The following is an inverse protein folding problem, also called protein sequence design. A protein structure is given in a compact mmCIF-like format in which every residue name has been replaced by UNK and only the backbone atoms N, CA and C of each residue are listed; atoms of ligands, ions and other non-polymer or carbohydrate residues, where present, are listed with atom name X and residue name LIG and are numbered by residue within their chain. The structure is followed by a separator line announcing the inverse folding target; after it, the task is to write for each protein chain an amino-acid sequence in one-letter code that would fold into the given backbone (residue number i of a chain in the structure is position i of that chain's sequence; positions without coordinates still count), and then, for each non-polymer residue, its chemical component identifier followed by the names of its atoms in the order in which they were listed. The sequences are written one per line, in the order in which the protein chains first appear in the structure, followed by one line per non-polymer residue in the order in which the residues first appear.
data_IF_563014064438
#
_entry.id   IF_563014064438
#
_cell.length_a   1.000
_cell.length_b   1.000
_cell.length_c   1.000
_cell.angle_alpha   90.00
_cell.angle_beta   90.00
_cell.angle_gamma   90.00
#
_symmetry.space_group_name_H-M   'P 1'
#
loop_
_entity.id
_entity.type
_entity.pdbx_description
1 polymer ?
#
# COMPACT_ATOMS: atom_id res chain seq x y z
N UNK A 1 1.94 -2.82 3.07
CA UNK A 1 1.26 -4.08 2.10
C UNK A 1 -0.43 -3.86 2.45
N UNK A 2 -1.28 -4.06 1.72
CA UNK A 2 -2.66 -4.55 2.04
C UNK A 2 -2.67 -5.83 2.27
N UNK A 3 -3.12 -6.33 3.56
CA UNK A 3 -3.81 -7.61 4.01
C UNK A 3 -5.09 -7.69 3.77
N UNK A 4 -5.76 -7.02 3.52
CA UNK A 4 -7.27 -7.37 2.77
C UNK A 4 -8.57 -7.17 4.39
N UNK A 5 -9.00 -8.37 4.39
CA UNK A 5 -9.31 -8.57 5.45
C UNK A 5 -8.69 -9.95 6.26
N UNK A 6 -7.43 -10.05 6.19
CA UNK A 6 -6.52 -11.07 6.76
C UNK A 6 -6.27 -12.61 6.13
N UNK A 7 -6.92 -12.48 4.99
CA UNK A 7 -6.94 -13.96 3.67
C UNK A 7 -7.67 -15.00 4.52
N UNK A 8 -8.51 -14.79 5.85
CA UNK A 8 -8.96 -15.97 6.30
C UNK A 8 -9.27 -15.29 7.86
N UNK A 9 -9.02 -16.82 8.68
CA UNK A 9 -9.53 -16.21 10.27
C UNK A 9 -7.87 -16.17 11.04
N UNK A 10 -8.06 -16.37 12.09
CA UNK A 10 -6.71 -16.07 12.79
C UNK A 10 -5.46 -16.78 12.19
N UNK A 11 -5.25 -18.01 12.14
CA UNK A 11 -4.31 -18.76 11.50
C UNK A 11 -3.46 -18.59 10.04
N UNK A 12 -4.93 -18.13 9.46
CA UNK A 12 -4.75 -17.43 8.01
C UNK A 12 -3.45 -16.15 7.84
N UNK A 13 -3.88 -15.33 9.25
CA UNK A 13 -3.53 -14.02 9.66
C UNK A 13 -2.34 -14.59 9.87
N UNK A 14 -1.84 -14.85 10.48
CA UNK A 14 -0.36 -16.00 10.80
C UNK A 14 0.39 -16.02 10.05
N UNK A 15 -0.84 -16.62 9.02
CA UNK A 15 0.73 -17.26 8.04
C UNK A 15 0.62 -15.81 6.99
N UNK A 16 0.35 -15.18 6.82
CA UNK A 16 0.01 -13.90 5.86
C UNK A 16 1.02 -13.09 6.37
N UNK A 17 0.66 -12.49 7.80
CA UNK A 17 1.94 -12.20 8.29
C UNK A 17 3.43 -12.59 8.31
N UNK A 18 3.66 -13.53 8.48
CA UNK A 18 5.07 -14.39 8.23
C UNK A 18 5.25 -14.20 6.85
N UNK A 19 4.62 -14.28 5.92
CA UNK A 19 4.93 -14.51 4.20
C UNK A 19 5.40 -13.14 3.78
N UNK A 20 4.89 -12.22 4.50
CA UNK A 20 4.41 -10.66 3.76
C UNK A 20 6.41 -10.20 5.21
N UNK A 21 6.20 -10.66 6.27
CA UNK A 21 8.35 -10.19 6.51
C UNK A 21 9.13 -11.08 5.90
N UNK A 22 8.43 -12.27 5.32
CA UNK A 22 9.62 -13.15 4.98
C UNK A 22 9.94 -12.52 3.25
N UNK A 23 9.20 -11.77 2.88
CA UNK A 23 9.10 -10.99 1.23
C UNK A 23 9.83 -9.20 1.46
N UNK A 24 10.07 -9.17 2.60
CA UNK A 24 10.54 -8.06 3.20
C UNK A 24 9.20 -6.43 3.30
N UNK A 25 8.66 -7.11 3.59
CA UNK A 25 7.40 -6.10 3.95
C UNK A 25 7.24 -5.36 5.78
N UNK A 26 7.68 -4.12 5.29
CA UNK A 26 7.62 -3.46 6.63
C UNK A 26 6.71 -3.51 7.40
N UNK A 27 5.02 -3.06 6.86
CA UNK A 27 3.93 -2.89 7.69
C UNK A 27 3.27 -3.68 6.79
N UNK A 28 1.95 -4.09 7.47
CA UNK A 28 0.74 -4.78 7.32
C UNK A 28 -0.25 -3.94 7.41
N UNK A 29 -1.67 -3.74 6.45
CA UNK A 29 -2.81 -3.04 6.92
C UNK A 29 -3.80 -4.37 6.77
N UNK A 30 -4.93 -4.59 7.98
CA UNK A 30 -5.86 -5.13 7.67
C UNK A 30 -7.22 -4.58 8.29
N UNK A 31 -8.20 -5.03 7.60
CA UNK A 31 -9.55 -4.50 7.48
C UNK A 31 -10.31 -5.00 8.18
N UNK A 32 -11.53 -4.49 8.81
CA UNK A 32 -12.98 -5.14 9.70
C UNK A 32 -13.58 -5.08 8.74
N UNK A 33 -13.86 -5.01 7.29
CA UNK A 33 -14.88 -5.33 6.45
C UNK A 33 -15.31 -7.31 6.43
N UNK A 34 -16.68 -7.46 5.71
CA UNK A 34 -17.17 -8.74 6.09
C UNK A 34 -16.75 -8.75 4.50
N UNK A 35 -16.22 -9.96 3.78
CA UNK A 35 -16.14 -10.35 2.91
C UNK A 35 -17.73 -11.05 1.67
N UNK A 36 -17.86 -10.32 0.64
CA UNK A 36 -16.89 -10.04 -0.37
C UNK A 36 -17.13 -8.12 0.21
N UNK A 37 -15.54 -8.31 0.57
CA UNK A 37 -15.35 -6.79 0.42
C UNK A 37 -15.68 -5.42 -0.63
N UNK A 38 -15.91 -3.97 0.31
CA UNK A 38 -15.80 -3.34 -0.78
C UNK A 38 -14.62 -2.05 -0.63
N UNK A 39 -14.65 -0.78 -1.71
CA UNK A 39 -13.69 -0.30 -1.50
C UNK A 39 -14.07 0.96 -0.12
N UNK A 40 -13.54 1.61 0.58
CA UNK A 40 -13.95 2.24 1.25
C UNK A 40 -14.71 3.44 1.67
N UNK A 41 -15.02 4.43 -0.13
CA UNK A 41 -15.99 4.95 -0.36
C UNK A 41 -17.15 4.51 -0.90
N UNK A 42 -17.07 2.90 -1.20
CA UNK A 42 -18.36 2.60 -1.63
C UNK A 42 -19.68 2.50 -0.13
N UNK A 43 -20.98 2.60 -0.31
CA UNK A 43 -21.90 2.17 0.44
C UNK A 43 -22.22 0.87 0.63
N UNK A 44 -22.78 0.19 1.25
CA UNK A 44 -23.25 -0.82 1.73
C UNK A 44 -22.18 -2.29 2.30
N UNK A 45 -21.47 -1.51 3.06
CA UNK A 45 -20.29 -1.93 3.59
C UNK A 45 -20.89 -2.87 4.82
N UNK A 46 -20.42 -4.31 5.02
CA UNK A 46 -20.76 -4.81 5.76
C UNK A 46 -19.50 -5.01 6.95
N UNK A 47 -19.59 -4.26 8.12
CA UNK A 47 -18.52 -4.97 8.87
C UNK A 47 -18.54 -6.18 9.62
N UNK A 48 -17.16 -6.91 10.02
CA UNK A 48 -16.81 -7.72 11.04
C UNK A 48 -17.21 -7.49 12.40
N UNK A 49 -17.75 -8.24 13.51
CA UNK A 49 -17.91 -8.04 14.46
C UNK A 49 -16.05 -7.35 14.72
N UNK A 50 -16.45 -6.58 16.21
CA UNK A 50 -15.29 -5.95 16.52
C UNK A 50 -14.02 -6.76 17.07
N UNK A 51 -15.03 -7.81 17.55
CA UNK A 51 -14.03 -8.62 18.78
C UNK A 51 -13.60 -9.94 17.78
N UNK A 52 -13.68 -9.99 16.65
CA UNK A 52 -13.56 -11.06 15.66
C UNK A 52 -12.32 -10.38 14.98
N UNK A 53 -12.99 -8.97 14.45
CA UNK A 53 -11.47 -8.13 14.00
C UNK A 53 -10.27 -7.78 15.06
N UNK A 54 -10.47 -7.72 16.38
CA UNK A 54 -9.09 -7.49 17.44
C UNK A 54 -8.52 -9.30 17.27
N UNK A 55 -9.35 -9.88 17.51
CA UNK A 55 -8.81 -11.45 17.07
C UNK A 55 -8.08 -11.74 16.12
N UNK A 56 -8.11 -11.12 15.13
CA UNK A 56 -7.14 -11.58 13.73
C UNK A 56 -6.15 -10.41 14.07
N UNK A 57 -6.02 -9.22 14.68
CA UNK A 57 -5.37 -8.07 15.23
C UNK A 57 -4.06 -8.99 15.84
N UNK A 58 -4.89 -9.61 17.13
CA UNK A 58 -4.10 -10.19 18.43
C UNK A 58 -2.83 -11.63 17.54
N UNK A 59 -3.56 -12.27 16.44
CA UNK A 59 -2.94 -13.41 15.23
C UNK A 59 -1.83 -12.64 14.71
N UNK A 60 -2.17 -11.32 14.24
CA UNK A 60 -0.95 -10.60 13.85
C UNK A 60 0.40 -10.38 14.31
N UNK A 61 -0.31 -9.55 15.38
CA UNK A 61 0.98 -9.19 16.52
C UNK A 61 1.63 -10.06 17.29
N UNK A 62 1.00 -11.49 17.60
CA UNK A 62 1.39 -12.80 17.69
C UNK A 62 2.47 -13.66 16.43
N UNK A 63 2.14 -13.35 15.68
CA UNK A 63 2.76 -14.34 14.63
C UNK A 63 4.24 -13.28 14.07
N UNK A 64 3.96 -12.09 14.30
CA UNK A 64 5.41 -10.96 13.71
C UNK A 64 6.32 -10.89 14.39
N UNK A 65 7.83 -10.99 13.73
CA UNK A 65 9.24 -10.54 14.47
C UNK A 65 8.99 -8.78 14.30
N UNK A 66 9.13 -8.53 13.57
CA UNK A 66 9.15 -6.90 12.80
C UNK A 66 7.97 -6.49 12.40
N UNK A 67 7.21 -7.04 11.89
CA UNK A 67 5.92 -6.17 10.94
C UNK A 67 5.44 -5.22 11.52
N UNK A 68 4.88 -4.01 11.00
CA UNK A 68 3.75 -3.01 11.76
C UNK A 68 2.70 -3.34 11.17
N UNK A 69 1.86 -3.92 12.19
CA UNK A 69 0.71 -3.86 12.29
C UNK A 69 -0.43 -3.11 12.19
N UNK A 70 -0.89 -2.72 11.30
CA UNK A 70 -1.92 -1.73 11.17
C UNK A 70 -3.33 -1.63 10.94
N UNK A 71 -4.05 -1.42 12.12
CA UNK A 71 -5.72 -1.88 11.61
C UNK A 71 -6.48 -1.17 11.34
N UNK A 72 -7.26 -1.00 10.00
CA UNK A 72 -8.09 0.00 9.70
C UNK A 72 -9.33 -0.20 10.14
N UNK A 73 -10.05 0.54 10.54
CA UNK A 73 -11.56 0.33 11.13
C UNK A 73 -12.11 1.14 9.47
N UNK A 74 -13.08 0.31 9.15
CA UNK A 74 -14.90 1.63 7.78
C UNK A 74 -15.76 1.47 9.01
N UNK A 75 -15.69 1.95 10.08
CA UNK A 75 -16.79 1.74 11.10
C UNK A 75 -17.60 3.60 10.64
N UNK A 76 -16.52 4.16 10.48
CA UNK A 76 -16.96 5.46 10.46
C UNK A 76 -18.36 6.13 9.48
N UNK A 77 -18.61 5.54 8.66
CA UNK A 77 -19.23 5.39 7.42
C UNK A 77 -20.67 4.96 8.47
N UNK A 78 -20.82 3.94 9.14
CA UNK A 78 -22.18 3.29 9.60
C UNK A 78 -22.57 3.46 10.92
N UNK A 79 -21.30 3.42 11.87
CA UNK A 79 -21.22 3.42 13.29
C UNK A 79 -20.70 5.15 13.85
N UNK A 80 -20.31 6.07 12.38
CA UNK A 80 -20.33 7.13 13.06
C UNK A 80 -18.79 7.14 13.53
N UNK A 81 -17.96 8.19 13.78
CA UNK A 81 -16.94 8.38 14.99
C UNK A 81 -16.90 7.84 16.18
N UNK A 82 -18.01 7.81 16.65
CA UNK A 82 -18.01 7.20 17.88
C UNK A 82 -17.52 5.70 17.77
N UNK A 83 -18.35 4.98 16.76
CA UNK A 83 -17.96 3.36 16.76
C UNK A 83 -16.36 3.14 16.28
N UNK A 84 -15.86 3.94 15.61
CA UNK A 84 -14.95 3.89 15.02
C UNK A 84 -13.57 4.28 15.80
N UNK A 85 -13.92 5.32 16.63
CA UNK A 85 -13.01 5.09 17.68
C UNK A 85 -13.08 3.90 18.92
N UNK A 86 -14.08 3.72 19.08
CA UNK A 86 -14.16 2.33 20.26
C UNK A 86 -13.60 1.10 18.86
N UNK A 87 -13.86 0.79 18.22
CA UNK A 87 -13.48 -0.17 17.51
C UNK A 87 -11.63 0.38 17.25
N UNK A 88 -11.42 1.33 16.90
CA UNK A 88 -9.35 1.39 17.12
C UNK A 88 -8.92 1.28 18.05
N UNK A 89 -9.57 1.45 19.59
CA UNK A 89 -9.15 1.07 20.73
C UNK A 89 -9.19 0.13 21.38
N UNK A 90 -10.00 -1.11 20.53
CA UNK A 90 -9.90 -2.66 20.85
C UNK A 90 -8.89 -3.25 20.25
N UNK A 91 -8.98 -2.58 18.28
CA UNK A 91 -7.87 -3.02 17.77
C UNK A 91 -6.45 -2.61 18.14
N UNK A 92 -5.92 -1.39 18.97
CA UNK A 92 -4.67 -0.97 19.76
C UNK A 92 -4.78 -1.84 21.03
N UNK A 93 -5.71 -2.34 21.81
CA UNK A 93 -5.07 -3.25 23.07
C UNK A 93 -4.91 -4.72 22.30
N UNK A 94 -5.49 -5.21 21.52
CA UNK A 94 -5.29 -6.33 20.83
C UNK A 94 -3.94 -6.35 20.41
N UNK A 95 -3.03 -4.95 20.13
CA UNK A 95 -1.88 -5.18 19.67
C UNK A 95 -1.51 -4.97 18.72
N UNK A 96 -2.64 -4.10 18.09
CA UNK A 96 -1.88 -3.40 16.95
C UNK A 96 -1.41 -1.79 17.09
N UNK A 97 -0.30 -1.39 15.83
CA UNK A 97 1.01 -0.66 16.28
C UNK A 97 0.02 0.77 15.52
N UNK A 98 -0.92 1.15 15.05
CA UNK A 98 -1.84 2.24 14.70
C UNK A 98 -2.52 1.97 13.77
N UNK A 99 -3.74 3.00 13.74
CA UNK A 99 -4.87 2.98 13.08
C UNK A 99 -4.87 3.28 11.75
N UNK A 100 -5.44 2.67 10.77
CA UNK A 100 -6.32 3.68 9.97
C UNK A 100 -8.09 3.63 9.82
N UNK A 101 -8.37 5.14 10.13
CA UNK A 101 -9.57 5.21 9.94
C UNK A 101 -10.26 5.95 8.84
N UNK A 102 -10.84 5.12 8.10
CA UNK A 102 -11.43 4.87 6.46
C UNK A 102 -12.42 5.46 6.58
N UNK A 103 -12.79 5.93 5.31
CA UNK A 103 -13.87 7.75 5.05
C UNK A 103 -14.37 8.36 5.80
N UNK A 104 -13.24 9.26 6.51
CA UNK A 104 -13.63 10.53 6.64
C UNK A 104 -13.57 10.75 6.21
N UNK A 105 -14.56 11.97 5.85
CA UNK A 105 -15.29 13.09 4.45
C UNK A 105 -14.57 14.46 4.80
N UNK A 106 -14.39 15.01 6.37
CA UNK A 106 -13.91 16.17 6.10
C UNK A 106 -12.89 16.65 7.54
N UNK A 107 -12.16 17.78 7.53
CA UNK A 107 -11.22 18.30 8.22
C UNK A 107 -11.20 17.92 9.47
N UNK A 108 -12.77 18.31 9.89
CA UNK A 108 -13.05 17.94 11.62
C UNK A 108 -13.78 16.71 11.68
N UNK A 109 -13.56 15.76 11.05
CA UNK A 109 -13.52 14.41 11.06
C UNK A 109 -12.36 13.74 11.44
N UNK A 110 -11.33 14.35 10.73
CA UNK A 110 -10.09 13.81 10.63
C UNK A 110 -8.91 14.29 12.06
N UNK A 111 -9.51 15.45 12.69
CA UNK A 111 -8.96 15.88 13.57
C UNK A 111 -9.47 15.57 14.92
N UNK A 112 -10.67 15.27 14.71
CA UNK A 112 -11.87 15.23 16.14
C UNK A 112 -11.38 13.17 16.16
N UNK A 113 -11.17 12.69 14.99
CA UNK A 113 -10.75 11.33 15.51
C UNK A 113 -9.31 10.99 15.81
N UNK A 114 -8.45 12.11 15.50
CA UNK A 114 -6.94 12.29 15.86
C UNK A 114 -7.20 12.98 17.49
N UNK A 115 -7.51 13.43 17.91
CA UNK A 115 -8.23 14.41 19.14
C UNK A 115 -7.94 13.20 20.21
N UNK A 116 -9.13 12.21 19.87
CA UNK A 116 -9.62 10.78 20.73
C UNK A 116 -8.86 9.81 20.52
N UNK A 117 -7.48 9.59 19.88
CA UNK A 117 -6.38 8.96 20.01
C UNK A 117 -4.76 9.72 20.15
N UNK A 118 -5.08 10.12 21.05
CA UNK A 118 -4.13 10.50 21.45
C UNK A 118 -2.68 9.69 21.45
N UNK A 119 -1.58 10.55 20.59
CA UNK A 119 -0.05 9.52 20.90
C UNK A 119 -0.14 8.36 19.76
N UNK A 120 -1.02 8.19 19.50
CA UNK A 120 -1.47 6.25 18.32
C UNK A 120 -0.79 6.90 16.75
N UNK A 121 -0.08 6.91 16.11
CA UNK A 121 0.51 6.85 15.05
C UNK A 121 -1.26 6.56 14.35
N UNK A 122 -1.35 7.66 13.34
CA UNK A 122 -2.49 7.61 12.23
C UNK A 122 -2.21 7.26 10.79
N UNK A 123 -3.39 6.35 9.83
CA UNK A 123 -2.77 6.90 8.61
C UNK A 123 -3.75 7.15 7.99
N UNK A 124 -3.72 8.51 7.00
CA UNK A 124 -5.08 8.62 5.88
C UNK A 124 -5.36 8.57 4.37
N UNK A 125 -6.22 8.58 4.16
CA UNK A 125 -6.21 7.83 2.58
C UNK A 125 -6.65 9.09 1.52
N UNK A 126 -5.72 9.81 1.20
CA UNK A 126 -6.31 10.65 0.36
C UNK A 126 -6.25 9.62 -1.16
N UNK A 127 -7.51 9.55 -1.88
CA UNK A 127 -7.83 8.83 -3.00
C UNK A 127 -8.62 9.59 -3.50
N UNK A 128 -8.15 9.74 -4.93
CA UNK A 128 -8.83 11.13 -5.62
C UNK A 128 -9.83 10.01 -6.44
N UNK A 129 -11.11 11.33 -6.26
CA UNK A 129 -12.22 10.61 -6.59
C UNK A 129 -13.11 10.18 -5.82
N UNK A 130 -12.29 10.10 -4.35
CA UNK A 130 -13.30 9.57 -3.34
C UNK A 130 -14.43 10.81 -2.92
N UNK A 131 -15.09 10.69 -1.41
CA UNK A 131 -15.48 11.78 -0.68
C UNK A 131 -14.35 12.67 -0.23
N UNK A 132 -13.75 12.34 0.70
CA UNK A 132 -12.82 12.69 1.14
C UNK A 132 -12.11 14.32 0.39
N UNK A 133 -12.32 15.48 0.90
CA UNK A 133 -11.81 16.77 0.26
C UNK A 133 -9.77 16.65 -0.47
N UNK A 134 -9.73 17.07 -1.37
CA UNK A 134 -8.48 16.98 -1.48
C UNK A 134 -7.19 17.55 -0.37
N UNK A 135 -6.39 16.91 -0.19
CA UNK A 135 -5.09 17.42 1.27
C UNK A 135 -4.10 17.06 1.00
N UNK A 136 -3.24 17.84 1.19
CA UNK A 136 -1.88 17.71 1.78
C UNK A 136 -1.34 16.40 2.28
N UNK A 137 -0.02 16.31 2.43
CA UNK A 137 0.54 15.63 3.51
C UNK A 137 0.59 16.95 4.77
N UNK A 138 1.56 17.73 4.70
CA UNK A 138 1.35 18.98 5.84
C UNK A 138 0.21 18.58 5.96
N UNK A 139 -1.08 18.82 5.01
CA UNK A 139 -2.46 19.37 6.08
C UNK A 139 -2.91 18.14 7.06
N UNK A 140 -2.95 17.24 6.61
CA UNK A 140 -2.78 15.83 7.62
C UNK A 140 -2.24 15.61 8.64
N UNK A 141 -0.69 16.16 8.42
CA UNK A 141 0.24 15.89 9.73
C UNK A 141 -0.42 16.97 10.96
N UNK A 142 -0.89 18.53 10.02
CA UNK A 142 -1.65 19.61 11.13
C UNK A 142 -2.60 19.01 11.74
N UNK A 143 -3.39 18.06 10.92
CA UNK A 143 -4.87 17.26 11.80
C UNK A 143 -4.29 16.05 12.82
N UNK A 144 -3.05 15.69 12.91
CA UNK A 144 -2.59 14.70 13.76
C UNK A 144 -2.01 13.41 13.21
N UNK A 145 -2.19 13.28 11.80
CA UNK A 145 -1.72 12.14 11.14
C UNK A 145 -0.34 12.08 10.68
N UNK A 146 0.05 10.70 10.98
CA UNK A 146 1.71 10.60 10.91
C UNK A 146 1.83 9.61 9.33
N UNK A 147 1.33 9.08 9.17
CA UNK A 147 1.37 8.53 7.45
C UNK A 147 0.19 9.26 6.39
N UNK A 148 -0.11 9.12 5.29
CA UNK A 148 -0.83 9.41 4.41
C UNK A 148 -0.14 8.63 3.41
N UNK A 149 -1.64 7.21 2.54
CA UNK A 149 -1.37 6.89 1.48
C UNK A 149 -2.11 7.41 0.04
N UNK A 150 -1.58 7.49 -0.88
CA UNK A 150 -2.13 7.89 -2.47
C UNK A 150 -2.65 6.61 -3.30
N UNK A 151 -3.17 5.81 -3.09
CA UNK A 151 -3.98 4.69 -3.71
C UNK A 151 -4.49 4.60 -5.21
N UNK A 152 -3.79 3.94 -5.97
CA UNK A 152 -4.43 3.77 -7.44
C UNK A 152 -3.41 4.76 -8.05
N UNK A 153 -3.41 6.28 -7.36
CA UNK A 153 -2.99 7.61 -8.31
C UNK A 153 -2.02 7.40 -9.16
N UNK A 154 -0.98 6.32 -8.94
CA UNK A 154 -0.20 6.16 -10.03
C UNK A 154 -0.28 4.99 -11.30
N UNK A 155 -1.25 4.48 -10.67
CA UNK A 155 -1.98 3.49 -12.08
C UNK A 155 -2.88 4.45 -12.63
N UNK A 156 -3.81 5.59 -12.54
CA UNK A 156 -4.49 6.27 -12.59
C UNK A 156 -3.98 7.15 -14.00
N UNK A 157 -2.50 7.61 -13.36
CA UNK A 157 -1.66 8.25 -14.50
C UNK A 157 -1.16 7.65 -15.34
N UNK A 158 -0.66 6.08 -15.09
CA UNK A 158 -0.18 5.45 -15.79
C UNK A 158 -0.66 4.80 -17.05
N UNK A 159 -2.04 4.87 -16.74
CA UNK A 159 -3.79 3.98 -17.77
C UNK A 159 -3.79 5.43 -18.86
N UNK A 160 -3.60 6.66 -18.03
CA UNK A 160 -3.81 7.34 -19.30
C UNK A 160 -2.86 8.17 -20.11
N UNK A 161 -1.42 8.01 -19.13
CA UNK A 161 -0.39 7.64 -20.14
C UNK A 161 -0.54 6.62 -21.40
N UNK A 162 -0.95 5.64 -21.07
CA UNK A 162 -1.31 4.67 -21.88
C UNK A 162 -1.97 4.95 -22.79
N UNK A 163 -3.33 4.99 -22.65
CA UNK A 163 -4.55 5.93 -23.50
C UNK A 163 -4.11 6.97 -24.29
N UNK A 164 -3.27 8.08 -24.62
CA UNK A 164 -2.86 8.87 -24.92
C UNK A 164 -2.08 8.22 -26.10
N UNK A 165 -1.27 7.51 -25.62
CA UNK A 165 -0.37 6.65 -26.53
C UNK A 165 -0.49 5.78 -27.37
N UNK A 166 -1.79 4.70 -27.33
CA UNK A 166 -2.47 4.08 -27.89
C UNK A 166 -3.48 4.80 -28.94
N UNK A 167 -4.18 6.06 -28.49
CA UNK A 167 -4.66 6.78 -29.46
C UNK A 167 -3.67 7.36 -30.63
N UNK A 168 -2.72 7.64 -30.57
CA UNK A 168 -1.43 8.46 -31.37
C UNK A 168 -1.67 7.28 -32.42
N UNK A 169 -0.93 5.99 -31.52
CA UNK A 169 -0.77 4.77 -32.31
C UNK A 169 -1.98 4.43 -33.62
N UNK A 170 -2.88 4.26 -32.56
CA UNK A 170 -4.25 4.52 -33.70
C UNK A 170 -4.45 5.43 -35.10
N UNK A 171 -4.36 6.44 -34.44
CA UNK A 171 -4.31 7.25 -35.43
C UNK A 171 -3.70 7.84 -36.24
N UNK A 172 -1.86 7.92 -36.07
CA UNK A 172 -1.06 8.73 -36.62
C UNK A 172 -0.43 6.84 -37.67
N UNK A 173 -0.27 5.90 -37.00
CA UNK A 173 0.42 4.94 -37.12
C UNK A 173 1.91 5.10 -36.62
N UNK A 174 1.93 5.57 -35.79
CA UNK A 174 3.31 6.38 -34.96
C UNK A 174 3.35 7.12 -33.66
N UNK A 175 4.42 6.83 -32.92
CA UNK A 175 4.73 7.48 -31.92
C UNK A 175 5.30 8.86 -31.76
N UNK A 176 5.60 9.81 -32.64
CA UNK A 176 6.67 11.07 -32.95
C UNK A 176 5.80 11.70 -31.93
N UNK A 177 4.32 11.94 -31.83
CA UNK A 177 3.55 13.04 -31.07
C UNK A 177 3.60 13.17 -29.63
N UNK A 178 4.45 11.45 -29.79
CA UNK A 178 4.67 11.44 -27.84
C UNK A 178 5.77 11.54 -27.50
N UNK A 179 6.73 11.27 -28.15
CA UNK A 179 8.33 11.63 -27.82
C UNK A 179 8.31 12.38 -26.56
N UNK A 180 8.07 13.27 -26.20
CA UNK A 180 8.07 14.33 -25.65
C UNK A 180 7.88 14.07 -24.14
N UNK A 181 7.24 12.90 -24.31
CA UNK A 181 6.35 12.51 -22.65
C UNK A 181 6.46 11.43 -22.94
N UNK A 182 7.95 10.64 -23.16
CA UNK A 182 8.51 9.88 -23.16
C UNK A 182 9.30 9.94 -22.24
N UNK A 183 10.04 8.77 -21.40
CA UNK A 183 11.68 9.19 -20.88
C UNK A 183 12.50 8.95 -22.03
N UNK A 184 13.86 8.96 -21.71
CA UNK A 184 14.64 8.67 -22.81
C UNK A 184 15.14 7.84 -22.34
N UNK A 185 15.81 7.20 -23.23
CA UNK A 185 16.85 5.57 -22.75
C UNK A 185 17.67 5.99 -21.50
N UNK A 186 18.32 6.74 -21.53
CA UNK A 186 19.14 7.25 -20.31
C UNK A 186 18.61 7.07 -18.93
N UNK A 187 17.60 7.97 -19.30
CA UNK A 187 16.27 8.16 -17.92
C UNK A 187 15.86 6.78 -17.63
N UNK A 188 15.30 6.21 -18.41
CA UNK A 188 14.98 4.66 -18.06
C UNK A 188 16.05 3.94 -17.78
N UNK A 189 17.56 3.84 -17.97
CA UNK A 189 17.99 3.13 -17.76
C UNK A 189 18.66 3.59 -16.16
N UNK A 190 18.93 4.58 -16.12
CA UNK A 190 18.83 5.09 -14.54
C UNK A 190 17.90 4.94 -13.63
N UNK A 191 16.64 4.36 -14.11
CA UNK A 191 15.51 4.38 -13.23
C UNK A 191 15.61 2.75 -12.47
N UNK A 192 15.90 2.08 -13.86
CA UNK A 192 16.13 0.70 -13.55
C UNK A 192 17.17 0.26 -13.23
N UNK A 193 18.18 1.06 -12.79
CA UNK A 193 19.87 0.70 -12.19
C UNK A 193 20.55 0.06 -13.30
N UNK A 194 20.13 0.00 -14.55
CA UNK A 194 20.70 -0.81 -15.40
C UNK A 194 22.70 -1.09 -14.94
N UNK A 195 23.40 0.38 -15.10
CA UNK A 195 24.74 0.41 -14.86
C UNK A 195 24.77 -0.59 -13.53
N UNK A 196 24.32 -0.96 -12.45
CA UNK A 196 24.51 -1.53 -11.36
C UNK A 196 24.43 -2.79 -11.64
N UNK A 197 23.29 -3.78 -12.95
CA UNK A 197 23.51 -5.10 -12.81
C UNK A 197 24.10 -5.18 -14.08
N UNK A 198 24.64 -4.41 -14.82
CA UNK A 198 25.83 -4.67 -16.05
C UNK A 198 27.12 -4.67 -15.41
N UNK A 199 27.29 -3.48 -14.26
CA UNK A 199 28.60 -3.63 -12.84
C UNK A 199 28.32 -4.84 -12.26
N UNK A 200 27.68 -5.66 -11.47
CA UNK A 200 27.68 -7.28 -10.92
C UNK A 200 27.62 -8.23 -12.12
N UNK A 201 27.34 -7.49 -13.28
CA UNK A 201 27.27 -8.87 -14.71
C UNK A 201 28.75 -8.77 -14.74
N UNK A 202 29.79 -8.30 -14.95
CA UNK A 202 31.21 -8.14 -15.51
C UNK A 202 31.67 -8.21 -13.93
N UNK A 203 31.39 -8.54 -12.87
CA UNK A 203 31.92 -8.96 -11.55
C UNK A 203 32.26 -10.31 -11.81
N UNK A 204 30.84 -10.77 -11.79
CA UNK A 204 30.75 -12.62 -11.79
C UNK A 204 31.12 -13.00 -12.86
N UNK A 205 31.20 -12.62 -14.02
CA UNK A 205 31.87 -12.88 -15.07
C UNK A 205 33.56 -13.30 -14.73
N UNK A 206 34.21 -12.22 -14.26
CA UNK A 206 35.40 -12.15 -13.77
C UNK A 206 35.31 -13.07 -12.87
N UNK A 207 34.32 -13.80 -11.85
CA UNK A 207 35.38 -14.50 -11.23
C UNK A 207 35.70 -16.00 -11.99
N UNK A 208 36.27 -15.96 -12.37
CA UNK A 208 37.22 -16.87 -12.91
C UNK A 208 36.63 -18.46 -12.64
N UNK A 209 36.12 -19.45 -14.02
CA UNK A 209 36.03 -20.44 -13.96
C UNK A 209 37.55 -21.21 -13.37
N UNK A 210 37.73 -22.49 -12.71
CA UNK A 210 39.31 -22.78 -12.56
C UNK A 210 40.04 -23.28 -13.97
N UNK A 211 41.43 -22.94 -13.87
CA UNK A 211 42.14 -23.15 -15.01
C UNK A 211 41.65 -24.59 -15.49
N UNK A 212 41.38 -24.48 -16.74
CA UNK A 212 41.54 -26.31 -17.32
C UNK A 212 39.58 -26.25 -17.70
N UNK A 213 38.74 -25.50 -17.45
CA UNK A 213 37.47 -25.39 -18.12
C UNK A 213 37.69 -24.81 -19.69
N UNK A 214 37.29 -25.48 -21.03
CA UNK A 214 36.99 -24.75 -22.17
C UNK A 214 36.49 -23.59 -22.24
N UNK A 215 36.96 -22.62 -22.27
CA UNK A 215 36.12 -21.24 -22.65
C UNK A 215 34.91 -21.35 -23.89
N UNK A 216 33.70 -21.24 -23.86
CA UNK A 216 32.48 -21.41 -24.75
C UNK A 216 33.24 -20.57 -25.68
N UNK A 217 33.80 -20.53 -26.80
CA UNK A 217 33.51 -19.89 -28.25
C UNK A 217 32.62 -18.97 -28.48
N UNK A 218 32.38 -17.97 -28.39
CA UNK A 218 31.15 -16.32 -28.44
C UNK A 218 31.11 -16.83 -29.71
N UNK A 219 29.89 -17.16 -30.42
CA UNK A 219 29.49 -17.32 -31.80
C UNK A 219 29.42 -16.32 -32.06
N UNK A 220 30.07 -15.54 -32.73
CA UNK A 220 29.76 -13.84 -33.78
C UNK A 220 28.19 -13.97 -33.92
#
# INVERSE_FOLDING_TARGET
VDGDTGYGEALNVMHMVRVFEEAGAGAVQIEDQLLPKKCGHLNDKKLADAHDMAAKVAAAAKARRHLYVIARTDAAASEGIDGAVARAKLYLEAGADAIFPEALTTAEMFREFARRMPGVPLLANMTEFGRTPFFTASEFEAMGYRMVIWPVSSLRVANKAQEKLYAALARDGGTHAMVDQMQTRVELYKTIGLADYEALDASIVATIAPEGMPQRERSA
#
